data_IF_078992135342
#
_entry.id   IF_078992135342
#
_cell.length_a   1.000
_cell.length_b   1.000
_cell.length_c   1.000
_cell.angle_alpha   90.00
_cell.angle_beta   90.00
_cell.angle_gamma   90.00
#
_symmetry.space_group_name_H-M   'P 1'
#
loop_
_entity.id
_entity.type
_entity.pdbx_description
1 polymer ?
#
# COMPACT_ATOMS: atom_id res chain seq x y z
N UNK A 1 27.25 -45.91 -4.99
CA UNK A 1 26.76 -44.33 -5.99
C UNK A 1 25.51 -43.73 -5.78
N UNK A 2 24.80 -43.43 -4.75
CA UNK A 2 23.48 -43.01 -4.68
C UNK A 2 23.10 -41.07 -4.71
N UNK A 3 24.50 -40.48 -4.44
CA UNK A 3 24.13 -38.92 -4.30
C UNK A 3 23.32 -38.31 -5.45
N UNK A 4 23.85 -38.52 -6.61
CA UNK A 4 23.76 -37.79 -8.48
C UNK A 4 22.02 -37.74 -8.22
N UNK A 5 21.12 -38.49 -8.27
CA UNK A 5 19.87 -38.91 -8.52
C UNK A 5 19.37 -37.97 -7.85
N UNK A 6 19.66 -37.82 -6.51
CA UNK A 6 18.79 -36.60 -5.89
C UNK A 6 18.91 -35.00 -6.21
N UNK A 7 20.03 -34.59 -6.68
CA UNK A 7 20.64 -33.36 -6.82
C UNK A 7 19.98 -33.10 -8.21
N UNK A 8 19.69 -34.01 -9.56
CA UNK A 8 18.64 -34.00 -10.64
C UNK A 8 17.43 -33.42 -10.41
N UNK A 9 16.62 -34.02 -9.24
CA UNK A 9 15.33 -33.91 -8.81
C UNK A 9 14.98 -33.14 -7.69
N UNK A 10 16.28 -32.23 -7.11
CA UNK A 10 15.77 -31.01 -6.96
C UNK A 10 15.47 -29.65 -8.03
N UNK A 11 16.85 -29.93 -9.27
CA UNK A 11 16.85 -28.86 -10.29
C UNK A 11 15.76 -29.22 -11.25
N UNK A 12 15.18 -29.96 -10.82
CA UNK A 12 13.90 -29.97 -11.61
C UNK A 12 12.80 -29.24 -11.32
N UNK A 13 12.71 -29.11 -10.09
CA UNK A 13 11.31 -28.30 -9.26
C UNK A 13 11.80 -27.23 -9.22
N UNK A 14 13.27 -26.13 -9.45
CA UNK A 14 13.31 -25.09 -9.92
C UNK A 14 12.61 -24.64 -10.31
N UNK A 15 13.07 -25.49 -12.28
CA UNK A 15 12.44 -25.15 -13.45
C UNK A 15 11.15 -24.95 -13.56
N UNK A 16 10.27 -25.57 -12.89
CA UNK A 16 8.59 -25.72 -12.82
C UNK A 16 8.42 -24.39 -11.87
N UNK A 17 9.01 -23.86 -11.38
CA UNK A 17 8.53 -22.30 -10.55
C UNK A 17 8.78 -20.98 -11.38
N UNK A 18 9.78 -21.61 -12.52
CA UNK A 18 10.27 -19.88 -13.16
C UNK A 18 9.18 -20.17 -14.41
N UNK A 19 7.90 -20.56 -14.91
CA UNK A 19 6.93 -20.22 -15.65
C UNK A 19 5.95 -19.98 -14.88
N UNK A 20 6.00 -19.85 -13.29
CA UNK A 20 4.52 -18.87 -12.78
C UNK A 20 4.45 -17.73 -12.85
N UNK A 21 5.61 -17.43 -13.28
CA UNK A 21 5.30 -15.54 -13.50
C UNK A 21 5.53 -14.91 -14.68
N UNK A 22 4.52 -15.29 -15.63
CA UNK A 22 4.24 -14.33 -16.85
C UNK A 22 2.39 -14.77 -16.91
N UNK A 23 1.73 -13.96 -16.45
CA UNK A 23 0.29 -13.64 -16.68
C UNK A 23 -0.18 -12.77 -17.47
N UNK A 24 0.38 -12.59 -18.93
CA UNK A 24 -0.68 -11.70 -19.48
C UNK A 24 -2.10 -12.41 -19.11
N UNK A 25 -2.50 -11.66 -18.62
CA UNK A 25 -4.00 -12.21 -18.54
C UNK A 25 -4.88 -11.03 -18.34
N UNK A 26 -5.69 -10.52 -19.99
CA UNK A 26 -6.61 -9.44 -20.42
C UNK A 26 -8.19 -9.78 -19.56
N UNK A 27 -8.40 -9.18 -18.45
CA UNK A 27 -9.73 -9.32 -17.57
C UNK A 27 -10.13 -7.96 -16.72
N UNK A 28 -10.67 -7.17 -17.47
CA UNK A 28 -11.17 -5.67 -16.68
C UNK A 28 -11.75 -5.76 -15.64
N UNK A 29 -11.59 -4.59 -14.89
CA UNK A 29 -12.90 -3.30 -14.86
C UNK A 29 -11.88 -2.05 -15.15
N UNK A 30 -12.50 -1.08 -16.03
CA UNK A 30 -12.11 0.25 -15.52
C UNK A 30 -11.70 0.91 -14.64
N UNK A 31 -10.42 1.43 -14.69
CA UNK A 31 -9.90 2.84 -14.08
C UNK A 31 -8.70 3.10 -14.91
N UNK A 32 -8.82 4.02 -15.53
CA UNK A 32 -7.73 5.00 -16.45
C UNK A 32 -6.44 5.04 -15.56
N UNK A 33 -5.48 4.70 -15.48
CA UNK A 33 -4.36 5.20 -15.12
C UNK A 33 -3.70 5.51 -15.80
N UNK A 34 -3.67 6.87 -16.34
CA UNK A 34 -3.68 8.14 -16.84
C UNK A 34 -2.08 8.16 -16.52
N UNK A 35 -1.28 7.04 -16.74
CA UNK A 35 0.64 7.17 -16.99
C UNK A 35 0.19 8.17 -18.50
N UNK A 36 0.45 9.23 -18.44
CA UNK A 36 1.20 9.86 -19.03
C UNK A 36 0.69 11.73 -18.24
N UNK A 37 1.76 12.11 -17.41
CA UNK A 37 2.24 13.12 -17.21
C UNK A 37 3.64 13.74 -16.73
N UNK A 38 4.63 13.19 -17.01
CA UNK A 38 6.24 12.83 -16.46
C UNK A 38 6.40 14.29 -16.37
N UNK A 39 5.82 15.29 -15.97
CA UNK A 39 6.12 16.98 -15.09
C UNK A 39 6.94 16.66 -13.87
N UNK A 40 7.48 17.38 -13.22
CA UNK A 40 7.92 17.82 -12.03
C UNK A 40 6.46 18.28 -11.34
N UNK A 41 5.74 17.17 -10.69
CA UNK A 41 4.52 17.44 -9.70
C UNK A 41 5.03 18.35 -8.96
N UNK A 42 4.67 19.74 -8.73
CA UNK A 42 4.82 20.57 -7.94
C UNK A 42 4.48 20.63 -6.59
N UNK A 43 5.12 20.08 -5.59
CA UNK A 43 4.70 19.28 -4.30
C UNK A 43 4.06 20.44 -3.52
N UNK A 44 2.31 20.60 -3.33
CA UNK A 44 1.91 21.67 -2.99
C UNK A 44 2.16 21.27 -1.37
N UNK A 45 2.43 22.16 -0.65
CA UNK A 45 3.08 22.28 0.76
C UNK A 45 2.59 23.13 1.63
N UNK A 46 1.37 23.73 1.16
CA UNK A 46 0.02 24.33 1.96
C UNK A 46 -0.48 23.61 2.78
N UNK A 47 -0.28 24.35 4.20
CA UNK A 47 -0.79 23.46 5.64
C UNK A 47 -2.01 22.94 5.30
N UNK A 48 -2.33 21.21 5.61
CA UNK A 48 -3.73 21.44 5.49
C UNK A 48 -4.03 20.10 6.45
N UNK A 49 -5.37 20.18 7.01
CA UNK A 49 -5.66 18.84 7.96
C UNK A 49 -6.88 18.22 7.25
N UNK A 50 -6.38 16.33 7.21
CA UNK A 50 -7.14 15.41 6.84
C UNK A 50 -7.64 14.56 8.21
N UNK A 51 -9.32 14.67 7.95
CA UNK A 51 -9.64 14.14 9.05
C UNK A 51 -10.18 12.59 8.76
N UNK A 52 -9.54 12.08 9.60
CA UNK A 52 -9.80 10.17 9.48
C UNK A 52 -11.11 9.35 10.31
N UNK A 53 -12.04 9.25 8.97
CA UNK A 53 -13.29 8.42 10.17
C UNK A 53 -12.96 6.83 10.17
N UNK A 54 -12.41 6.52 11.26
CA UNK A 54 -12.63 5.10 11.85
C UNK A 54 -14.29 4.03 11.89
N UNK A 55 -14.49 3.16 11.75
CA UNK A 55 -15.17 2.54 11.44
C UNK A 55 -15.21 1.79 12.45
N UNK A 56 -14.10 1.16 12.96
CA UNK A 56 -13.77 0.40 14.18
C UNK A 56 -13.12 1.59 15.16
N UNK A 57 -13.33 0.93 16.82
CA UNK A 57 -12.57 1.84 17.49
C UNK A 57 -10.84 1.55 17.52
N UNK A 58 -10.87 3.20 17.12
CA UNK A 58 -8.86 3.36 17.09
C UNK A 58 -7.97 3.90 18.63
N UNK A 59 -7.28 3.59 18.97
CA UNK A 59 -7.07 4.39 20.42
C UNK A 59 -6.45 5.52 19.59
N UNK A 60 -6.03 6.53 20.73
CA UNK A 60 -5.03 7.10 20.30
C UNK A 60 -3.49 7.14 19.88
N UNK A 61 -3.06 6.63 21.09
CA UNK A 61 -1.78 5.69 20.59
C UNK A 61 -1.56 4.60 19.26
N UNK A 62 -3.05 3.83 18.59
CA UNK A 62 -2.69 3.65 17.54
C UNK A 62 -2.75 4.51 16.68
N UNK A 63 -3.90 5.11 16.64
CA UNK A 63 -3.45 5.91 15.64
C UNK A 63 -2.33 7.00 15.71
N UNK A 64 -1.94 7.24 16.20
CA UNK A 64 -0.40 8.18 16.23
C UNK A 64 0.69 7.30 15.95
N UNK A 65 0.71 6.26 16.33
CA UNK A 65 1.74 5.20 15.92
C UNK A 65 1.52 4.54 14.35
N UNK A 66 0.79 4.46 13.77
CA UNK A 66 0.39 3.82 12.66
C UNK A 66 0.18 5.09 11.59
N UNK A 67 -0.62 5.94 11.93
CA UNK A 67 -1.48 7.18 10.87
C UNK A 67 -0.59 8.54 11.46
N UNK A 68 -0.67 9.37 12.38
CA UNK A 68 -0.11 10.70 12.47
C UNK A 68 1.12 10.71 12.37
N UNK A 69 1.72 10.19 13.50
CA UNK A 69 3.28 10.19 13.22
C UNK A 69 4.38 9.98 12.39
N UNK A 70 3.95 9.02 11.47
CA UNK A 70 4.33 8.68 10.15
C UNK A 70 4.12 9.36 9.07
N UNK A 71 3.18 10.09 8.78
CA UNK A 71 2.52 11.15 7.78
C UNK A 71 3.35 12.08 8.57
N UNK A 72 3.07 12.60 9.58
CA UNK A 72 3.88 14.22 9.74
C UNK A 72 5.11 13.92 9.82
N UNK A 73 6.61 13.04 9.87
CA UNK A 73 7.42 12.51 9.72
C UNK A 73 7.57 12.91 7.99
N UNK A 74 6.97 12.62 6.94
CA UNK A 74 6.77 12.18 5.35
C UNK A 74 6.59 14.14 4.80
N UNK A 75 5.64 14.18 5.57
CA UNK A 75 4.75 15.17 4.58
C UNK A 75 4.19 16.29 5.94
N UNK A 76 5.16 17.32 6.65
CA UNK A 76 5.31 18.00 7.57
C UNK A 76 4.27 18.92 7.68
N UNK A 77 3.77 19.32 6.47
CA UNK A 77 2.31 20.35 6.53
C UNK A 77 1.56 19.30 6.41
N UNK A 78 1.55 18.28 6.91
CA UNK A 78 -0.08 17.64 6.61
C UNK A 78 0.09 17.30 8.22
N UNK A 79 -1.23 17.73 8.88
CA UNK A 79 -2.20 16.96 10.00
C UNK A 79 -2.96 16.06 9.72
N UNK A 80 -2.93 15.28 10.97
CA UNK A 80 -3.79 14.56 10.45
C UNK A 80 -5.04 14.28 11.88
N UNK A 81 -6.27 14.13 12.40
CA UNK A 81 -7.32 13.73 13.29
C UNK A 81 -8.53 13.02 13.35
N UNK A 82 -8.35 12.15 14.24
CA UNK A 82 -9.22 11.22 14.56
C UNK A 82 -10.63 11.60 14.47
N UNK A 83 -11.46 11.62 14.20
CA UNK A 83 -12.69 11.80 13.83
C UNK A 83 -13.48 10.77 14.87
N UNK A 84 -14.31 10.76 15.89
CA UNK A 84 -14.40 10.03 17.01
C UNK A 84 -16.23 9.80 16.73
N UNK A 85 -16.82 8.84 16.30
CA UNK A 85 -18.31 9.23 16.15
C UNK A 85 -18.82 10.12 17.43
N UNK A 86 -19.85 10.77 16.72
CA UNK A 86 -20.53 11.23 18.08
C UNK A 86 -20.75 13.06 17.21
N UNK A 87 -19.76 13.52 16.82
CA UNK A 87 -19.55 15.14 16.47
C UNK A 87 -20.44 15.48 15.20
N UNK A 88 -21.42 14.01 14.86
CA UNK A 88 -22.77 14.91 13.82
C UNK A 88 -22.05 14.58 12.15
N UNK A 89 -20.36 14.33 12.18
CA UNK A 89 -20.35 13.64 11.02
C UNK A 89 -20.49 12.52 10.29
N UNK A 90 -21.51 12.56 9.77
CA UNK A 90 -22.25 11.41 8.57
C UNK A 90 -21.12 11.38 7.81
N UNK A 91 -21.02 9.89 7.73
CA UNK A 91 -20.04 9.11 6.73
C UNK A 91 -20.72 9.61 4.96
#
# INVERSE_FOLDING_TARGET
MTGQKRFVWLAALIALLATAGCGDGDAAPQGALNSDKTGPIEQDTTPITLQLYAYNALTDEEFAAFFSDPVKKKYPHITMELVKSGQGLTP
#
